data_IF_094344948364
#
_entry.id   IF_094344948364
#
_cell.length_a   1.000
_cell.length_b   1.000
_cell.length_c   1.000
_cell.angle_alpha   90.00
_cell.angle_beta   90.00
_cell.angle_gamma   90.00
#
_symmetry.space_group_name_H-M   'P 1'
#
loop_
_entity.id
_entity.type
_entity.pdbx_description
1 polymer ?
#
# COMPACT_ATOMS: atom_id res chain seq x y z
N UNK A 1 -22.94 10.91 4.88
CA UNK A 1 -22.50 9.76 5.70
C UNK A 1 -22.09 10.53 6.83
N UNK A 2 -20.54 11.46 6.75
CA UNK A 2 -19.93 12.03 7.36
C UNK A 2 -19.76 13.19 7.37
N UNK A 3 -20.46 13.88 7.00
CA UNK A 3 -20.60 15.36 6.34
C UNK A 3 -19.97 16.28 7.63
N UNK A 4 -21.07 15.95 8.80
CA UNK A 4 -20.36 16.84 10.22
C UNK A 4 -18.66 16.67 10.53
N UNK A 5 -18.00 15.44 10.08
CA UNK A 5 -16.39 15.36 10.49
C UNK A 5 -15.82 16.20 9.76
N UNK A 6 -16.03 15.70 8.19
CA UNK A 6 -15.86 16.55 7.36
C UNK A 6 -15.49 17.86 7.30
N UNK A 7 -16.48 18.23 7.66
CA UNK A 7 -16.66 19.83 7.85
C UNK A 7 -16.00 20.57 8.69
N UNK A 8 -15.92 20.23 10.06
CA UNK A 8 -15.03 19.63 11.06
C UNK A 8 -13.35 19.35 11.20
N UNK A 9 -12.86 18.85 10.26
CA UNK A 9 -11.95 18.56 10.01
C UNK A 9 -11.34 18.99 8.73
N UNK A 10 -12.15 19.54 8.10
CA UNK A 10 -11.61 21.06 7.10
C UNK A 10 -11.99 22.37 8.00
N UNK A 11 -12.05 22.49 8.83
CA UNK A 11 -11.98 23.56 9.47
C UNK A 11 -10.76 23.99 10.43
N UNK A 12 -10.46 22.20 11.00
CA UNK A 12 -9.37 22.81 11.72
C UNK A 12 -8.32 22.42 10.98
N UNK A 13 -8.08 21.91 9.58
CA UNK A 13 -7.19 21.90 8.59
C UNK A 13 -6.70 23.41 8.43
N UNK A 14 -7.70 24.38 7.92
CA UNK A 14 -7.29 25.59 7.88
C UNK A 14 -7.18 26.58 8.73
N UNK A 15 -7.39 26.30 10.28
CA UNK A 15 -6.72 26.64 11.48
C UNK A 15 -6.69 25.98 12.73
N UNK A 16 -5.34 25.35 12.21
CA UNK A 16 -5.36 24.51 13.73
C UNK A 16 -5.16 24.74 15.30
N UNK A 17 -5.25 25.57 15.37
CA UNK A 17 -5.95 26.38 16.60
C UNK A 17 -6.90 26.01 17.33
N UNK A 18 -8.02 25.29 16.22
CA UNK A 18 -9.29 25.02 17.06
C UNK A 18 -9.04 23.21 17.31
N UNK A 19 -7.59 22.74 17.33
CA UNK A 19 -7.42 21.67 17.87
C UNK A 19 -6.72 21.85 19.07
N UNK A 20 -7.12 22.95 19.98
CA UNK A 20 -7.68 23.07 21.45
C UNK A 20 -8.99 22.57 22.22
N UNK A 21 -9.67 22.82 21.02
CA UNK A 21 -10.84 22.29 21.68
C UNK A 21 -11.43 20.99 21.74
N UNK A 22 -11.78 20.48 22.53
CA UNK A 22 -12.37 19.26 22.91
C UNK A 22 -12.79 18.82 21.65
N UNK A 23 -13.52 19.10 21.47
CA UNK A 23 -15.01 18.96 20.19
C UNK A 23 -14.47 18.63 19.20
N UNK A 24 -13.62 19.25 18.58
CA UNK A 24 -12.35 18.54 17.48
C UNK A 24 -11.55 17.88 18.11
N UNK A 25 -10.90 18.02 19.10
CA UNK A 25 -9.82 16.33 19.28
C UNK A 25 -10.83 15.48 18.66
N UNK A 26 -12.12 14.78 19.48
CA UNK A 26 -13.05 14.30 19.63
C UNK A 26 -13.05 13.52 17.79
N UNK A 27 -13.27 14.87 17.22
CA UNK A 27 -13.76 14.56 15.68
C UNK A 27 -12.55 14.14 15.27
N UNK A 28 -11.43 14.31 15.28
CA UNK A 28 -10.10 13.60 14.84
C UNK A 28 -10.04 12.18 15.11
N UNK A 29 -10.13 11.85 16.75
CA UNK A 29 -9.74 10.91 17.09
C UNK A 29 -11.21 9.95 16.54
N UNK A 30 -12.16 10.42 16.29
CA UNK A 30 -13.19 9.25 15.93
C UNK A 30 -13.10 9.00 14.15
N UNK A 31 -12.25 10.23 13.66
CA UNK A 31 -12.35 10.03 11.87
C UNK A 31 -11.03 8.78 12.18
N UNK A 32 -9.91 8.95 13.13
CA UNK A 32 -8.90 7.69 12.78
C UNK A 32 -9.44 6.58 13.28
N UNK A 33 -10.60 6.67 14.37
CA UNK A 33 -11.13 4.97 14.58
C UNK A 33 -11.91 4.63 13.47
N UNK A 34 -12.69 5.48 12.76
CA UNK A 34 -13.68 4.75 11.65
C UNK A 34 -12.44 4.57 10.55
N UNK A 35 -10.99 4.80 10.41
CA UNK A 35 -10.09 4.21 9.73
C UNK A 35 -9.45 3.17 9.84
N UNK A 36 -9.66 3.11 11.38
CA UNK A 36 -8.95 1.93 12.06
C UNK A 36 -10.18 0.72 11.57
N UNK A 37 -11.14 1.02 11.53
CA UNK A 37 -12.35 0.03 11.22
C UNK A 37 -12.71 -0.56 10.35
N UNK A 38 -11.71 0.49 9.08
CA UNK A 38 -12.07 0.61 7.76
C UNK A 38 -13.59 0.76 7.36
N UNK A 39 -13.96 1.28 7.91
CA UNK A 39 -14.96 2.20 7.58
C UNK A 39 -15.04 3.53 6.76
N UNK A 40 -13.89 3.62 7.10
CA UNK A 40 -13.06 4.68 6.03
C UNK A 40 -12.08 4.31 5.83
N UNK A 41 -11.83 5.22 4.59
CA UNK A 41 -10.15 4.68 3.79
C UNK A 41 -9.87 5.72 3.25
N UNK A 42 -8.48 6.23 3.32
CA UNK A 42 -7.53 7.22 2.65
C UNK A 42 -7.77 6.93 1.05
N UNK A 43 -7.86 6.39 0.14
CA UNK A 43 -8.54 6.39 -0.96
C UNK A 43 -9.30 4.92 -1.49
N UNK A 44 -10.59 5.13 -2.16
CA UNK A 44 -11.51 4.22 -2.46
C UNK A 44 -11.23 4.23 -4.08
N UNK A 45 -11.94 3.09 -4.37
CA UNK A 45 -12.10 2.53 -5.71
C UNK A 45 -13.40 2.75 -5.93
N UNK A 46 -13.56 4.18 -6.84
CA UNK A 46 -14.97 4.38 -7.88
C UNK A 46 -15.59 3.81 -8.97
N UNK A 47 -14.54 2.93 -10.03
CA UNK A 47 -15.18 2.43 -11.05
C UNK A 47 -13.95 1.33 -11.04
N UNK A 48 -13.90 -0.16 -9.99
CA UNK A 48 -13.09 -1.30 -9.64
C UNK A 48 -13.12 -1.78 -11.34
N UNK A 49 -14.00 -1.60 -12.52
CA UNK A 49 -13.67 -2.08 -13.78
C UNK A 49 -12.74 -1.55 -14.54
N UNK A 50 -12.30 -0.33 -14.09
CA UNK A 50 -11.41 0.67 -15.15
C UNK A 50 -10.82 0.68 -14.06
N UNK A 51 -10.28 0.42 -12.54
CA UNK A 51 -9.28 0.50 -11.92
C UNK A 51 -9.53 1.76 -11.85
N UNK A 52 -10.42 2.63 -11.15
CA UNK A 52 -10.30 3.99 -10.95
C UNK A 52 -10.03 4.13 -9.72
N UNK A 53 -9.60 4.81 -8.66
CA UNK A 53 -9.63 5.37 -7.75
C UNK A 53 -9.67 6.82 -7.35
N UNK A 54 -10.11 7.28 -6.61
CA UNK A 54 -10.25 8.23 -5.67
C UNK A 54 -10.08 8.70 -4.22
N UNK A 55 -9.01 9.81 -4.04
CA UNK A 55 -8.33 10.20 -2.81
C UNK A 55 -9.21 11.09 -1.96
N UNK A 56 -9.37 10.29 -0.49
CA UNK A 56 -10.21 10.61 0.52
C UNK A 56 -9.54 11.91 0.94
N UNK A 57 -8.95 13.14 0.50
CA UNK A 57 -8.23 13.68 1.14
C UNK A 57 -8.44 14.06 2.22
N UNK A 58 -9.67 14.81 2.65
CA UNK A 58 -10.17 15.35 4.36
C UNK A 58 -9.55 13.82 5.46
N UNK A 59 -9.66 12.70 5.20
CA UNK A 59 -9.42 11.58 5.97
C UNK A 59 -7.79 11.30 5.79
N UNK A 60 -7.17 12.13 4.97
CA UNK A 60 -5.77 12.25 5.20
C UNK A 60 -5.41 13.29 6.00
N UNK A 61 -6.02 14.38 6.15
CA UNK A 61 -6.13 15.65 7.04
C UNK A 61 -6.27 15.36 8.04
N UNK A 62 -7.09 14.41 8.42
CA UNK A 62 -7.70 14.12 9.90
C UNK A 62 -6.42 13.12 10.44
N UNK A 63 -5.55 12.14 9.76
CA UNK A 63 -4.88 11.55 10.21
C UNK A 63 -3.48 12.21 10.51
N UNK A 64 -3.19 13.63 9.64
CA UNK A 64 -2.12 14.42 10.13
C UNK A 64 -2.88 14.89 11.63
N UNK A 65 -3.86 15.73 11.57
CA UNK A 65 -4.42 16.34 12.84
C UNK A 65 -4.16 15.62 13.63
N UNK A 66 -4.43 14.45 13.56
CA UNK A 66 -4.40 13.19 15.04
C UNK A 66 -2.53 13.10 15.28
N UNK A 67 -1.75 13.74 14.79
CA UNK A 67 -0.35 13.62 15.22
C UNK A 67 -0.04 14.62 16.43
N UNK A 68 -0.41 15.85 16.33
CA UNK A 68 -0.34 17.04 16.92
C UNK A 68 -1.29 16.84 18.58
N UNK A 69 -2.36 16.05 18.14
CA UNK A 69 -2.88 16.07 19.67
C UNK A 69 -2.69 14.82 20.57
N UNK A 70 -1.66 13.95 19.78
CA UNK A 70 -1.23 13.06 20.92
C UNK A 70 0.10 13.37 21.59
N UNK A 71 0.49 12.80 22.72
CA UNK A 71 1.61 13.16 23.34
C UNK A 71 2.35 12.19 23.55
N UNK A 72 3.49 12.81 23.81
CA UNK A 72 4.65 11.57 23.28
C UNK A 72 4.64 10.59 25.15
N UNK A 73 5.24 9.70 24.55
CA UNK A 73 5.15 8.68 25.49
C UNK A 73 6.23 7.48 25.54
N UNK A 74 7.01 7.52 26.67
CA UNK A 74 7.69 5.81 26.74
C UNK A 74 6.72 4.50 26.78
N UNK A 75 7.37 3.77 25.98
CA UNK A 75 6.83 2.19 25.75
C UNK A 75 7.92 1.21 25.85
N UNK A 76 7.78 0.05 26.29
CA UNK A 76 9.21 -0.77 27.27
C UNK A 76 8.33 -2.36 26.94
N UNK A 77 9.18 -3.11 26.69
CA UNK A 77 9.17 -4.80 26.24
C UNK A 77 10.35 -5.03 26.64
N UNK A 78 9.86 -5.74 27.48
CA UNK A 78 11.67 -6.30 28.67
C UNK A 78 12.74 -4.97 28.47
N UNK A 79 13.81 -5.85 27.88
CA UNK A 79 14.83 -4.62 27.46
C UNK A 79 14.81 -3.99 26.49
N UNK A 80 13.53 -3.63 25.59
CA UNK A 80 13.63 -2.70 24.56
C UNK A 80 12.95 -1.66 24.88
N UNK A 81 13.15 0.03 24.43
CA UNK A 81 12.48 1.04 24.81
C UNK A 81 11.80 1.78 23.57
N UNK A 82 11.02 2.13 23.22
CA UNK A 82 10.22 3.00 22.49
C UNK A 82 10.46 4.54 22.86
N UNK A 83 10.12 5.80 22.01
CA UNK A 83 9.75 6.91 22.39
C UNK A 83 8.98 7.53 21.46
N UNK A 84 7.21 7.36 20.85
CA UNK A 84 6.65 7.43 20.15
C UNK A 84 5.52 7.81 20.86
N UNK A 85 4.73 8.89 20.00
CA UNK A 85 3.00 8.63 20.72
C UNK A 85 1.60 8.08 19.97
N UNK A 86 2.08 6.95 18.85
CA UNK A 86 1.31 6.24 18.35
C UNK A 86 0.96 5.62 18.84
N UNK A 87 -0.41 5.04 19.46
CA UNK A 87 -0.65 3.72 19.59
C UNK A 87 -0.62 2.60 18.73
N UNK A 88 -0.51 1.40 19.13
CA UNK A 88 -0.02 0.53 18.16
C UNK A 88 -1.69 0.03 17.98
N UNK A 89 -2.00 -1.25 17.09
CA UNK A 89 -2.85 -1.83 17.00
C UNK A 89 -3.15 -3.11 17.82
N UNK A 90 -4.25 -3.40 17.87
CA UNK A 90 -4.70 -4.18 19.27
C UNK A 90 -5.87 -5.16 18.93
N UNK A 91 -6.00 -6.30 19.33
CA UNK A 91 -7.69 -6.80 19.14
C UNK A 91 -7.74 -7.79 18.10
N UNK A 92 -6.27 -8.61 17.69
CA UNK A 92 -6.06 -9.31 16.49
C UNK A 92 -7.24 -10.59 16.72
N UNK A 93 -7.28 -11.25 17.62
CA UNK A 93 -8.72 -12.20 17.92
C UNK A 93 -9.45 -11.72 17.67
N UNK A 94 -10.39 -10.95 18.02
CA UNK A 94 -11.84 -10.40 17.90
C UNK A 94 -11.95 -9.94 16.27
N UNK A 95 -10.43 -9.27 15.57
CA UNK A 95 -10.56 -9.06 14.41
C UNK A 95 -10.12 -10.03 13.58
N UNK A 96 -10.19 -11.20 13.89
CA UNK A 96 -9.77 -12.61 13.05
C UNK A 96 -8.51 -12.28 12.23
N UNK A 97 -7.43 -11.80 12.23
CA UNK A 97 -6.41 -11.73 12.34
C UNK A 97 -5.44 -12.52 12.73
N UNK A 98 -4.54 -13.07 11.60
CA UNK A 98 -3.12 -13.46 12.61
C UNK A 98 -1.86 -12.58 11.99
N UNK A 99 -1.78 -12.59 13.47
CA UNK A 99 -0.68 -11.17 13.88
C UNK A 99 0.54 -12.19 14.31
N UNK A 100 2.06 -12.76 13.49
CA UNK A 100 2.52 -13.25 14.05
C UNK A 100 3.74 -12.76 14.78
N UNK A 101 4.39 -12.72 15.49
CA UNK A 101 5.28 -12.05 16.36
C UNK A 101 6.85 -12.05 15.66
N UNK A 102 7.28 -11.02 15.27
CA UNK A 102 6.55 -9.36 16.20
C UNK A 102 5.83 -8.42 15.02
N UNK A 103 4.51 -9.24 14.38
CA UNK A 103 4.66 -8.22 13.23
C UNK A 103 3.95 -7.03 14.14
N UNK A 104 3.65 -6.18 13.82
CA UNK A 104 3.35 -4.43 14.02
C UNK A 104 2.35 -3.51 13.16
N UNK A 105 1.59 -3.46 13.62
CA UNK A 105 0.48 -2.46 13.13
C UNK A 105 0.47 -0.95 13.79
N UNK A 106 0.27 0.24 13.57
CA UNK A 106 -0.36 1.40 14.26
C UNK A 106 -1.56 1.14 14.20
N UNK A 107 -1.71 2.15 15.37
CA UNK A 107 -3.35 2.42 15.59
C UNK A 107 -3.97 3.07 14.07
N UNK A 108 -5.42 3.08 13.46
CA UNK A 108 -5.52 4.06 12.54
C UNK A 108 -5.06 3.07 11.08
N UNK A 109 -4.53 1.84 11.15
CA UNK A 109 -4.47 1.04 9.86
C UNK A 109 -5.56 -0.36 10.21
N UNK A 110 -6.30 -0.31 8.84
CA UNK A 110 -7.01 -1.32 9.12
C UNK A 110 -6.60 -2.55 7.78
N UNK A 111 -7.12 -3.42 9.16
CA UNK A 111 -6.52 -5.07 8.56
C UNK A 111 -7.80 -6.05 8.63
N UNK A 112 -8.25 -6.51 7.72
CA UNK A 112 -9.27 -7.03 7.38
C UNK A 112 -9.64 -8.93 8.15
N UNK A 113 -10.43 -9.22 8.53
CA UNK A 113 -10.62 -10.61 8.92
C UNK A 113 -9.95 -11.59 7.60
N UNK A 114 -9.22 -12.72 8.45
CA UNK A 114 -8.35 -13.67 7.56
C UNK A 114 -6.79 -13.23 7.01
N UNK A 115 -7.04 -11.73 6.90
CA UNK A 115 -5.49 -11.37 6.96
C UNK A 115 -4.41 -11.91 7.70
N UNK A 116 -3.03 -12.01 7.13
CA UNK A 116 -1.68 -12.61 7.84
C UNK A 116 -0.64 -11.75 7.64
N UNK A 117 -0.39 -11.59 8.64
CA UNK A 117 1.01 -10.42 9.48
C UNK A 117 1.93 -11.20 9.73
N UNK A 118 2.82 -11.56 9.26
CA UNK A 118 4.29 -12.20 9.36
C UNK A 118 5.25 -10.88 10.07
N UNK A 119 6.31 -11.05 10.70
CA UNK A 119 7.00 -9.88 11.35
C UNK A 119 7.36 -8.95 10.19
N UNK A 120 6.19 -8.26 10.63
CA UNK A 120 6.20 -7.01 9.14
C UNK A 120 5.36 -5.60 10.11
N UNK A 121 5.77 -4.42 9.34
CA UNK A 121 4.64 -3.10 9.55
C UNK A 121 3.86 -3.03 8.76
N UNK A 122 2.67 -2.11 9.17
CA UNK A 122 1.24 -1.59 8.84
C UNK A 122 1.51 -0.31 9.49
N UNK A 123 1.49 0.56 8.29
CA UNK A 123 1.38 2.44 9.14
C UNK A 123 0.05 2.51 8.89
N UNK A 124 0.08 3.97 9.70
CA UNK A 124 -1.59 4.38 9.59
C UNK A 124 -1.89 4.82 8.54
N UNK A 125 -3.06 4.65 8.09
CA UNK A 125 -4.00 5.22 7.45
C UNK A 125 -4.01 3.85 6.23
N UNK A 126 -3.51 2.95 6.47
CA UNK A 126 -3.28 2.01 5.40
C UNK A 126 -4.47 1.22 5.18
N UNK A 127 -4.92 0.46 4.02
CA UNK A 127 -5.89 -0.74 4.50
C UNK A 127 -5.73 -1.78 4.12
N UNK A 128 -5.26 -2.94 4.63
CA UNK A 128 -5.08 -4.35 3.98
C UNK A 128 -6.83 -5.16 3.89
N UNK A 129 -6.90 -5.54 3.18
CA UNK A 129 -7.93 -5.83 2.76
C UNK A 129 -7.54 -7.84 3.55
N UNK A 130 -9.22 -8.38 2.82
CA UNK A 130 -8.87 -9.89 3.72
C UNK A 130 -8.49 -11.01 2.92
N UNK A 131 -7.68 -11.63 3.21
CA UNK A 131 -6.78 -12.92 2.93
C UNK A 131 -5.43 -12.41 2.44
N UNK A 132 -5.38 -11.19 2.47
CA UNK A 132 -4.31 -10.65 2.37
C UNK A 132 -2.62 -11.53 3.01
N UNK A 133 -1.60 -11.81 2.74
CA UNK A 133 -0.50 -12.11 3.55
C UNK A 133 0.86 -11.21 3.10
N UNK A 134 1.17 -10.24 4.61
CA UNK A 134 2.22 -9.55 4.43
C UNK A 134 3.10 -10.25 5.10
N UNK A 135 4.42 -10.67 4.60
CA UNK A 135 5.11 -11.61 4.53
C UNK A 135 6.23 -10.99 5.27
N UNK A 136 7.14 -11.88 6.18
CA UNK A 136 8.23 -11.49 6.87
C UNK A 136 9.17 -10.12 6.10
N UNK A 137 9.37 -9.28 7.19
CA UNK A 137 10.14 -7.98 6.90
C UNK A 137 9.34 -7.27 5.60
N UNK A 138 8.05 -7.67 4.82
CA UNK A 138 7.23 -6.45 4.53
C UNK A 138 6.74 -5.42 4.99
N UNK A 139 6.68 -4.53 4.62
CA UNK A 139 6.01 -3.13 4.99
C UNK A 139 5.08 -2.08 3.99
N UNK A 140 4.09 -2.27 4.40
CA UNK A 140 2.98 -1.28 3.74
C UNK A 140 2.65 -0.03 4.73
N UNK A 141 3.20 0.71 4.03
CA UNK A 141 3.14 2.21 4.07
C UNK A 141 2.18 2.88 4.09
N UNK A 142 2.07 4.19 5.18
CA UNK A 142 0.95 4.76 5.19
C UNK A 142 0.24 5.38 4.07
N UNK A 143 -1.41 5.35 4.28
CA UNK A 143 -2.24 5.29 3.63
C UNK A 143 -2.41 4.33 2.14
N UNK A 144 -1.59 3.13 2.01
CA UNK A 144 -1.25 2.37 1.04
C UNK A 144 -2.69 1.81 1.38
N UNK A 145 -3.39 1.35 0.18
CA UNK A 145 -4.42 0.43 -0.20
C UNK A 145 -3.94 -1.00 -0.99
N UNK A 146 -3.89 -1.88 -0.27
CA UNK A 146 -3.95 -3.67 -0.25
C UNK A 146 -4.93 -4.30 -0.70
N UNK A 147 -5.62 -4.77 -1.80
CA UNK A 147 -6.64 -5.10 -1.97
C UNK A 147 -6.51 -6.95 -1.38
N UNK A 148 -7.54 -7.24 -1.89
CA UNK A 148 -7.76 -8.94 -1.60
C UNK A 148 -6.86 -9.88 -1.66
N UNK A 149 -6.88 -10.67 -1.17
CA UNK A 149 -5.85 -12.07 -1.43
C UNK A 149 -4.70 -11.25 -2.28
N UNK A 150 -3.68 -10.22 -1.85
CA UNK A 150 -2.63 -9.84 -2.52
C UNK A 150 -1.87 -10.91 -1.47
N UNK A 151 -0.52 -10.84 -2.02
CA UNK A 151 0.92 -11.81 -1.54
C UNK A 151 1.96 -10.64 -1.61
N UNK A 152 2.04 -9.88 -0.68
CA UNK A 152 3.41 -9.32 -0.35
C UNK A 152 4.28 -10.17 -0.10
N UNK A 153 5.37 -10.42 -0.71
CA UNK A 153 6.59 -11.65 -0.56
C UNK A 153 7.65 -11.15 0.90
N UNK A 154 7.96 -11.97 0.98
CA UNK A 154 9.09 -11.40 1.75
C UNK A 154 10.22 -10.12 2.02
N UNK A 155 10.42 -8.54 2.27
CA UNK A 155 10.75 -8.04 2.36
C UNK A 155 10.46 -6.98 1.07
N UNK A 156 9.29 -7.09 0.99
CA UNK A 156 8.56 -5.66 0.49
C UNK A 156 7.70 -4.70 0.27
N UNK A 157 8.20 -3.69 0.02
CA UNK A 157 8.65 -2.37 0.74
C UNK A 157 7.03 -1.64 -0.26
N UNK A 158 6.00 -1.30 0.79
CA UNK A 158 5.13 -0.77 -0.33
C UNK A 158 5.12 0.74 0.62
N UNK A 159 5.30 1.59 -0.18
CA UNK A 159 5.74 3.23 0.13
C UNK A 159 4.10 3.72 0.77
N UNK A 160 4.60 4.62 1.67
CA UNK A 160 3.80 5.27 1.95
C UNK A 160 3.69 6.51 1.74
N UNK A 161 2.24 7.10 1.34
CA UNK A 161 1.83 8.66 1.01
C UNK A 161 1.26 9.51 1.62
N UNK A 162 1.10 10.11 2.75
CA UNK A 162 0.14 10.43 3.37
C UNK A 162 0.11 12.06 3.05
N UNK A 163 1.21 12.85 2.92
CA UNK A 163 1.22 14.47 1.81
C UNK A 163 2.03 13.93 0.72
N UNK A 164 1.53 14.74 -0.37
CA UNK A 164 0.71 15.65 -0.34
C UNK A 164 -0.65 14.96 -0.05
N UNK A 165 -1.80 15.65 0.20
CA UNK A 165 -3.43 15.53 0.53
C UNK A 165 -3.87 14.46 -0.62
N UNK A 166 -3.65 15.32 -1.42
CA UNK A 166 -4.38 15.00 -3.01
C UNK A 166 -3.39 13.95 -3.82
N UNK A 167 -1.95 13.61 -3.11
CA UNK A 167 -1.19 12.47 -3.85
C UNK A 167 -2.23 11.12 -3.72
N UNK A 168 -1.94 10.42 -4.65
CA UNK A 168 -2.56 9.02 -4.56
C UNK A 168 -1.52 8.13 -3.99
N UNK A 169 -2.30 7.59 -2.27
CA UNK A 169 -1.37 6.42 -1.99
C UNK A 169 -1.18 5.50 -3.08
N UNK A 170 0.34 4.41 -2.80
CA UNK A 170 0.31 3.27 -3.49
C UNK A 170 -0.94 2.25 -3.50
N UNK A 171 -1.71 1.90 -4.53
CA UNK A 171 -2.30 0.73 -4.58
C UNK A 171 -2.29 -0.36 -5.33
N UNK A 172 -2.36 -1.46 -4.66
CA UNK A 172 -2.33 -2.79 -5.02
C UNK A 172 -3.63 -3.58 -4.89
N UNK A 173 -3.82 -3.70 -6.27
CA UNK A 173 -5.51 -4.24 -6.77
C UNK A 173 -5.47 -5.92 -5.46
N UNK A 174 -6.77 -6.13 -6.12
CA UNK A 174 -7.13 -7.30 -5.86
C UNK A 174 -6.16 -8.31 -6.68
N UNK A 175 -6.00 -9.90 -5.80
CA UNK A 175 -4.90 -11.26 -6.72
C UNK A 175 -3.63 -10.79 -6.89
N UNK A 176 -3.53 -9.48 -6.84
CA UNK A 176 -2.02 -9.30 -6.57
C UNK A 176 -0.80 -10.24 -6.41
N UNK A 177 0.58 -10.42 -7.10
CA UNK A 177 1.40 -11.07 -6.02
C UNK A 177 2.49 -10.02 -6.46
N UNK A 178 3.29 -9.63 -5.39
CA UNK A 178 4.71 -9.36 -4.91
C UNK A 178 5.55 -9.77 -4.98
N UNK A 179 6.71 -10.34 -5.74
CA UNK A 179 7.45 -10.66 -5.48
C UNK A 179 8.78 -10.37 -4.67
N UNK A 180 9.50 -11.27 -4.41
CA UNK A 180 10.21 -11.04 -2.48
C UNK A 180 11.12 -9.69 -3.03
N UNK A 181 11.31 -8.28 -1.85
CA UNK A 181 12.59 -7.76 -2.08
C UNK A 181 12.30 -6.87 -3.15
N UNK A 182 10.70 -6.63 -3.74
CA UNK A 182 10.35 -5.38 -4.65
C UNK A 182 9.80 -4.68 -3.81
N UNK A 183 9.57 -3.67 -4.81
CA UNK A 183 9.26 -1.80 -3.88
C UNK A 183 8.51 -0.99 -4.51
N UNK A 184 7.41 -1.02 -4.22
CA UNK A 184 6.21 0.16 -4.70
C UNK A 184 5.94 1.08 -3.84
N UNK A 185 6.38 2.45 -4.94
CA UNK A 185 6.40 3.63 -3.77
C UNK A 185 5.83 4.69 -4.91
N UNK A 186 5.90 6.28 -4.07
CA UNK A 186 5.45 7.36 -5.18
C UNK A 186 4.22 7.26 -5.53
N UNK A 187 2.96 6.80 -5.23
CA UNK A 187 1.59 6.92 -5.41
C UNK A 187 1.67 5.52 -6.65
N UNK A 188 2.50 4.61 -7.37
CA UNK A 188 2.45 4.09 -8.21
C UNK A 188 0.84 3.21 -7.82
N UNK A 189 0.96 2.71 -9.15
CA UNK A 189 -0.66 1.60 -8.79
C UNK A 189 -0.56 0.42 -9.78
N UNK A 190 -0.74 -1.08 -8.70
CA UNK A 190 -0.38 -2.21 -9.36
C UNK A 190 -2.36 -2.56 -9.58
N UNK A 191 -2.37 -3.18 -10.63
CA UNK A 191 -3.90 -3.28 -11.30
C UNK A 191 -4.48 -4.80 -10.72
N UNK A 192 -5.27 -5.30 -10.70
CA UNK A 192 -5.68 -6.51 -10.16
C UNK A 192 -5.00 -7.82 -11.17
N UNK A 193 -4.97 -8.79 -10.35
CA UNK A 193 -4.43 -10.05 -10.88
C UNK A 193 -2.57 -9.98 -10.92
N UNK A 194 -2.10 -8.66 -11.14
CA UNK A 194 -0.61 -8.57 -11.45
C UNK A 194 -0.12 -9.10 -11.00
N UNK A 195 1.09 -9.81 -11.36
CA UNK A 195 2.35 -9.86 -11.13
C UNK A 195 3.86 -9.37 -10.98
N UNK A 196 4.41 -9.40 -9.87
CA UNK A 196 5.76 -8.51 -9.41
C UNK A 196 6.81 -9.68 -8.99
N UNK A 197 7.72 -9.58 -10.34
CA UNK A 197 8.49 -10.83 -10.18
C UNK A 197 9.46 -10.14 -9.04
N UNK A 198 10.52 -10.83 -8.69
CA UNK A 198 11.21 -10.39 -6.94
C UNK A 198 12.32 -9.49 -7.72
N UNK A 199 12.96 -8.43 -6.62
CA UNK A 199 13.33 -7.13 -6.71
C UNK A 199 12.99 -6.00 -7.73
N UNK A 200 11.50 -6.44 -8.00
CA UNK A 200 11.07 -5.27 -9.31
C UNK A 200 10.79 -4.00 -8.46
N UNK A 201 10.84 -2.76 -8.93
CA UNK A 201 10.92 -1.53 -7.79
C UNK A 201 9.89 -0.85 -9.27
N UNK A 202 8.89 -0.45 -8.61
CA UNK A 202 7.91 0.58 -9.73
C UNK A 202 7.60 1.27 -8.66
N UNK A 203 8.16 2.86 -9.08
CA UNK A 203 8.05 4.02 -8.51
C UNK A 203 6.55 4.45 -9.32
N UNK A 204 6.11 6.02 -9.05
CA UNK A 204 5.10 6.54 -9.82
C UNK A 204 6.18 7.29 -11.18
N UNK A 205 7.13 7.21 -11.10
CA UNK A 205 7.71 7.44 -12.63
C UNK A 205 8.94 6.40 -13.01
N UNK A 206 8.76 5.08 -12.66
CA UNK A 206 9.26 3.99 -12.94
C UNK A 206 8.95 3.75 -14.60
N UNK A 207 9.83 3.73 -15.69
CA UNK A 207 9.18 3.59 -17.12
C UNK A 207 8.88 2.14 -16.98
N UNK A 208 7.84 1.37 -17.38
CA UNK A 208 7.58 0.00 -17.44
C UNK A 208 6.54 -0.05 -19.04
N UNK A 209 7.76 -1.25 -19.61
CA UNK A 209 7.66 -1.14 -21.11
C UNK A 209 6.75 -2.47 -21.00
N UNK A 210 5.93 -2.57 -22.02
CA UNK A 210 5.63 -3.82 -22.35
C UNK A 210 5.90 -4.16 -23.33
N UNK A 211 6.66 -5.52 -23.50
CA UNK A 211 7.41 -5.79 -24.53
C UNK A 211 6.79 -7.23 -25.05
N UNK A 212 5.52 -8.13 -25.37
CA UNK A 212 4.52 -8.68 -25.66
C UNK A 212 4.34 -8.34 -27.14
N UNK A 213 4.15 -7.34 -27.48
CA UNK A 213 3.37 -7.28 -28.54
C UNK A 213 4.65 -6.56 -29.40
N UNK A 214 4.60 -6.64 -30.83
CA UNK A 214 5.45 -6.56 -32.13
C UNK A 214 5.91 -4.77 -31.88
N UNK A 215 5.20 -3.94 -31.26
CA UNK A 215 5.98 -2.41 -30.58
C UNK A 215 5.79 -2.45 -28.90
N UNK A 216 6.64 -1.82 -28.76
CA UNK A 216 6.68 -1.60 -27.12
C UNK A 216 5.72 -0.35 -26.78
N UNK A 217 4.85 -0.71 -25.68
CA UNK A 217 4.12 0.15 -25.00
C UNK A 217 4.65 0.42 -23.91
N UNK A 218 4.70 2.12 -23.37
CA UNK A 218 5.19 2.45 -22.23
C UNK A 218 4.36 2.28 -21.16
N UNK A 219 4.13 2.20 -20.18
CA UNK A 219 3.12 2.58 -18.66
C UNK A 219 4.33 3.59 -18.00
N UNK A 220 3.97 4.51 -17.24
CA UNK A 220 4.74 4.88 -15.91
C UNK A 220 3.49 5.31 -14.81
N UNK A 221 4.60 4.41 -13.58
CA UNK A 221 3.86 4.99 -12.24
C UNK A 221 2.72 3.33 -12.38
N UNK A 222 2.24 2.74 -13.26
CA UNK A 222 0.77 2.19 -13.34
C UNK A 222 1.10 0.58 -14.56
N UNK A 223 0.67 -0.58 -13.55
CA UNK A 223 1.00 -1.59 -14.08
C UNK A 223 -0.53 -1.89 -14.21
N UNK A 224 -0.62 -2.19 -16.09
CA UNK A 224 -2.12 -3.09 -16.03
C UNK A 224 -1.99 -4.08 -15.38
N UNK A 225 -3.49 -4.90 -15.51
CA UNK A 225 -4.35 -6.06 -15.54
C UNK A 225 -3.92 -7.05 -15.99
N UNK A 226 -3.31 -7.91 -14.52
CA UNK A 226 -2.84 -9.29 -15.19
C UNK A 226 -1.76 -9.12 -16.01
N UNK A 227 -0.86 -7.83 -15.41
CA UNK A 227 0.71 -8.03 -16.06
C UNK A 227 1.91 -8.87 -15.40
N UNK A 228 2.42 -9.62 -16.23
CA UNK A 228 3.82 -10.21 -15.84
C UNK A 228 4.72 -9.33 -15.70
N UNK A 229 5.25 -8.48 -14.70
CA UNK A 229 6.49 -7.58 -14.71
C UNK A 229 7.46 -8.31 -13.75
N UNK A 230 8.62 -8.38 -14.79
CA UNK A 230 10.27 -8.34 -14.10
C UNK A 230 10.92 -7.30 -14.11
N UNK A 231 11.95 -6.95 -13.74
CA UNK A 231 13.10 -5.73 -14.06
C UNK A 231 14.39 -6.54 -15.16
N UNK A 232 13.87 -4.32 -15.90
CA UNK A 232 14.68 -5.04 -17.32
C UNK A 232 15.50 -3.54 -17.09
N UNK A 233 16.39 -3.41 -18.08
CA UNK A 233 16.87 -2.13 -18.81
C UNK A 233 16.24 -2.05 -20.26
N UNK A 234 16.70 -0.69 -20.36
CA UNK A 234 16.42 -0.14 -21.83
C UNK A 234 17.88 0.99 -22.15
N UNK A 235 18.58 0.96 -23.41
CA UNK A 235 19.78 1.94 -23.95
C UNK A 235 18.91 3.04 -24.06
N UNK A 236 19.38 4.26 -23.35
CA UNK A 236 19.41 5.74 -23.41
C UNK A 236 20.16 6.26 -23.89
N UNK A 237 20.51 7.36 -25.25
CA UNK A 237 21.78 7.98 -25.97
C UNK A 237 21.37 8.80 -24.48
N UNK A 238 22.88 9.24 -24.21
CA UNK A 238 23.72 10.55 -23.34
C UNK A 238 24.63 11.44 -23.99
N UNK A 239 24.83 12.58 -23.64
CA UNK A 239 25.94 13.16 -24.40
C UNK A 239 27.19 12.03 -24.34
N UNK A 240 27.26 11.67 -22.65
CA UNK A 240 28.38 10.78 -22.22
C UNK A 240 28.65 9.32 -22.78
N UNK A 241 27.71 8.73 -24.00
CA UNK A 241 27.87 7.49 -24.47
C UNK A 241 26.04 6.97 -24.51
N UNK A 242 25.81 5.64 -24.60
CA UNK A 242 24.41 4.39 -24.56
C UNK A 242 24.70 4.06 -23.36
N UNK A 243 23.85 4.23 -22.15
CA UNK A 243 23.83 3.63 -21.49
C UNK A 243 22.47 2.59 -20.97
N UNK A 244 22.47 1.46 -20.51
CA UNK A 244 21.43 0.74 -19.77
C UNK A 244 20.89 1.64 -18.39
N UNK A 245 19.48 2.03 -18.33
CA UNK A 245 18.86 2.79 -17.28
C UNK A 245 17.89 1.36 -16.93
N UNK A 246 17.85 1.50 -15.61
CA UNK A 246 16.90 0.45 -15.41
C UNK A 246 15.54 0.81 -15.83
N UNK A 247 14.69 -0.09 -15.97
CA UNK A 247 12.82 -0.53 -16.14
C UNK A 247 12.47 -1.32 -15.09
N UNK A 248 11.11 -1.80 -15.33
CA UNK A 248 10.63 -2.67 -15.55
C UNK A 248 9.69 -3.11 -16.47
N UNK A 249 10.37 -4.80 -17.00
CA UNK A 249 9.65 -4.91 -18.03
C UNK A 249 8.41 -6.14 -17.64
N UNK A 250 6.88 -5.65 -18.69
CA UNK A 250 5.89 -6.34 -19.00
C UNK A 250 6.24 -7.63 -19.48
N UNK A 251 6.38 -8.77 -19.31
CA UNK A 251 6.67 -9.92 -20.44
C UNK A 251 6.18 -10.97 -20.59
N UNK A 252 4.59 -10.60 -19.99
CA UNK A 252 3.21 -11.33 -20.46
C UNK A 252 2.10 -11.11 -20.06
N UNK A 253 1.19 -11.66 -19.80
CA UNK A 253 -0.22 -11.80 -19.13
C UNK A 253 -0.63 -12.70 -18.56
N UNK A 254 -0.92 -12.71 -17.20
CA UNK A 254 -1.64 -14.37 -16.74
C UNK A 254 -2.75 -14.52 -17.60
N UNK A 255 -3.12 -15.69 -18.09
CA UNK A 255 -3.69 -17.05 -18.89
C UNK A 255 -4.89 -16.87 -17.68
N UNK A 256 -6.29 -17.19 -17.64
CA UNK A 256 -7.34 -17.39 -17.20
C UNK A 256 -7.07 -18.85 -16.73
N UNK A 257 -6.17 -20.09 -17.23
CA UNK A 257 -6.32 -21.56 -16.98
C UNK A 257 -5.13 -21.28 -15.78
N UNK A 258 -5.02 -20.71 -15.25
CA UNK A 258 -3.27 -20.22 -14.83
C UNK A 258 -4.22 -19.57 -13.27
N UNK A 259 -5.27 -19.14 -13.47
CA UNK A 259 -5.98 -18.88 -11.80
C UNK A 259 -6.52 -19.81 -10.84
N UNK A 260 -6.61 -21.19 -11.55
CA UNK A 260 -7.55 -22.20 -10.38
C UNK A 260 -6.53 -23.27 -9.89
N UNK A 261 -5.20 -23.22 -9.72
CA UNK A 261 -4.37 -24.46 -9.40
C UNK A 261 -2.92 -24.46 -9.43
N UNK A 262 -2.29 -23.54 -10.13
CA UNK A 262 -0.89 -23.68 -10.39
C UNK A 262 -0.61 -22.37 -8.81
N UNK A 263 0.90 -22.94 -8.71
CA UNK A 263 1.31 -21.95 -7.98
C UNK A 263 2.16 -20.83 -8.46
N UNK A 264 2.16 -19.68 -7.73
CA UNK A 264 2.29 -18.64 -9.08
C UNK A 264 3.56 -18.93 -9.57
N UNK A 265 4.47 -19.23 -8.79
CA UNK A 265 5.86 -19.64 -9.49
C UNK A 265 5.89 -20.79 -10.52
N UNK A 266 4.68 -21.23 -11.18
CA UNK A 266 4.59 -21.80 -12.01
C UNK A 266 4.36 -20.71 -13.37
N UNK A 267 4.08 -19.73 -13.06
CA UNK A 267 3.51 -18.06 -14.08
C UNK A 267 4.85 -18.05 -14.20
N UNK A 268 5.73 -17.36 -13.25
CA UNK A 268 7.22 -16.93 -13.72
C UNK A 268 8.32 -18.03 -14.29
N UNK A 269 7.93 -19.42 -14.16
CA UNK A 269 8.69 -20.42 -14.50
C UNK A 269 7.73 -20.48 -16.23
N UNK A 270 6.89 -20.11 -16.69
CA UNK A 270 5.87 -20.16 -18.20
C UNK A 270 6.84 -18.99 -19.07
N UNK A 271 7.28 -18.13 -17.91
CA UNK A 271 8.03 -16.99 -19.17
C UNK A 271 9.24 -16.97 -18.88
N UNK A 272 9.83 -18.60 -18.50
CA UNK A 272 11.84 -18.90 -18.14
C UNK A 272 12.10 -17.90 -17.17
N UNK A 273 11.30 -17.69 -15.71
CA UNK A 273 11.72 -16.62 -14.91
C UNK A 273 12.41 -17.16 -13.71
N UNK A 274 13.76 -17.28 -13.37
CA UNK A 274 13.84 -18.12 -12.37
C UNK A 274 13.18 -17.78 -11.32
N UNK A 275 12.58 -18.45 -9.94
CA UNK A 275 11.96 -18.29 -8.78
C UNK A 275 12.57 -18.50 -7.97
#
# INVERSE_FOLDING_TARGET
>A
MYSELKEIIGQAWENRELLKEESVRQAVRQTVELVDKGELRTAQPVDPEKSQWQVNEWVKKAIILYFPIQPMRKMEAGELEWYDKMELKHGYEQLGVRAVPHAVARYGAYIAPGAILMPSYVNIGAYVDTGTMVDTWATVGSCAQIGRHVHLSGGVGIGGVLEPVQAAPVIIEDNCFIGSRSIVVEGAHVCREAVLGSNTVITGSTHIIDVTGPEPVTYKGYVPPRSVVVPGSYRKQFPAGEYSITCALIIGQRKESTDKKTSLNDALRDFGVSV
#
